data_IF_406616428698
#
_entry.id   IF_406616428698
#
_cell.length_a   1.000
_cell.length_b   1.000
_cell.length_c   1.000
_cell.angle_alpha   90.00
_cell.angle_beta   90.00
_cell.angle_gamma   90.00
#
_symmetry.space_group_name_H-M   'P 1'
#
loop_
_entity.id
_entity.type
_entity.pdbx_description
1 polymer ?
#
# COMPACT_ATOMS: atom_id res chain seq x y z
N UNK A 1 11.06 -16.31 17.76
CA UNK A 1 10.03 -14.87 17.72
C UNK A 1 10.51 -13.84 17.34
N UNK A 2 10.16 -12.89 15.72
CA UNK A 2 10.64 -11.84 15.59
C UNK A 2 9.80 -10.81 16.52
N UNK A 3 10.25 -9.92 17.58
CA UNK A 3 10.09 -8.85 17.84
C UNK A 3 9.86 -7.92 16.87
N UNK A 4 9.07 -7.66 16.85
CA UNK A 4 8.53 -6.26 16.14
C UNK A 4 8.40 -5.52 16.44
N UNK A 5 10.12 -4.80 17.13
CA UNK A 5 9.88 -3.33 17.95
C UNK A 5 8.64 -2.51 17.68
N UNK A 6 7.80 -1.85 18.57
CA UNK A 6 6.67 -1.06 18.40
C UNK A 6 6.99 -0.10 17.84
N UNK A 7 8.16 0.63 17.87
CA UNK A 7 8.67 1.72 17.03
C UNK A 7 8.68 1.52 15.95
N UNK A 8 9.16 0.65 15.44
CA UNK A 8 9.03 -0.21 13.92
C UNK A 8 7.49 -0.22 13.51
N UNK A 9 6.45 -0.74 14.31
CA UNK A 9 5.14 -0.77 13.81
C UNK A 9 4.81 0.72 13.48
N UNK A 10 4.80 1.30 14.43
CA UNK A 10 4.27 2.79 14.26
C UNK A 10 4.41 3.55 13.17
N UNK A 11 6.02 3.58 12.82
CA UNK A 11 6.47 3.95 11.47
C UNK A 11 6.21 3.43 10.82
N UNK A 12 5.50 2.44 10.24
CA UNK A 12 4.81 1.46 9.36
C UNK A 12 3.90 1.90 8.91
N UNK A 13 2.80 2.45 10.07
CA UNK A 13 1.29 2.70 10.05
C UNK A 13 1.76 3.99 9.44
N UNK A 14 2.34 5.44 10.11
CA UNK A 14 2.41 6.41 9.42
C UNK A 14 2.90 6.51 8.37
N UNK A 15 3.74 5.28 7.58
CA UNK A 15 3.76 5.68 6.14
C UNK A 15 2.43 4.90 5.12
N UNK A 16 2.23 3.92 5.92
CA UNK A 16 0.89 3.36 4.80
C UNK A 16 -0.63 4.83 5.10
N UNK A 17 -0.46 5.34 6.39
CA UNK A 17 -1.49 6.59 6.29
C UNK A 17 -1.35 7.21 4.99
N UNK A 18 0.10 8.04 5.43
CA UNK A 18 0.12 8.99 3.89
C UNK A 18 0.29 8.35 2.73
N UNK A 19 0.72 7.34 2.10
CA UNK A 19 0.55 6.33 1.46
C UNK A 19 -1.06 6.85 0.99
N UNK A 20 -1.77 6.50 1.93
CA UNK A 20 -3.55 6.41 1.66
C UNK A 20 -3.57 7.69 1.04
N UNK A 21 -3.89 8.64 1.55
CA UNK A 21 -3.68 9.98 1.22
C UNK A 21 -3.57 10.41 0.12
N UNK A 22 -1.82 10.30 -0.60
CA UNK A 22 -1.23 10.32 -1.39
C UNK A 22 -2.40 9.60 -2.38
N UNK A 23 -2.33 8.61 -2.57
CA UNK A 23 -3.23 7.55 -3.56
C UNK A 23 -4.74 8.20 -3.93
N UNK A 24 -5.29 8.64 -2.18
CA UNK A 24 -6.49 9.45 -2.41
C UNK A 24 -6.57 10.60 -3.80
N UNK A 25 -5.40 11.73 -3.26
CA UNK A 25 -5.35 12.82 -4.18
C UNK A 25 -4.97 12.28 -6.04
N UNK A 26 -4.31 11.32 -5.72
CA UNK A 26 -3.62 10.80 -7.05
C UNK A 26 -3.53 9.41 -7.26
N UNK A 27 -4.98 8.76 -7.66
CA UNK A 27 -5.23 7.29 -8.11
C UNK A 27 -4.48 6.43 -8.61
N UNK A 28 -4.03 7.52 -9.90
CA UNK A 28 -2.97 6.93 -10.59
C UNK A 28 -1.53 7.04 -10.52
N UNK A 29 -0.73 6.69 -9.52
CA UNK A 29 0.54 6.90 -9.10
C UNK A 29 0.81 5.10 -8.77
N UNK A 30 -0.59 4.29 -8.53
CA UNK A 30 -0.09 2.68 -8.27
C UNK A 30 -0.15 1.98 -9.62
N UNK A 31 1.26 1.17 -9.88
CA UNK A 31 1.20 0.47 -10.72
C UNK A 31 -0.10 -0.58 -11.19
N UNK A 32 -0.63 -0.41 -12.58
CA UNK A 32 -1.80 -1.30 -12.73
C UNK A 32 -1.31 -2.95 -12.41
N UNK A 33 -2.16 -3.79 -12.04
CA UNK A 33 -2.14 -5.19 -12.10
C UNK A 33 -3.19 -5.54 -13.53
N UNK A 34 -2.63 -7.28 -13.25
CA UNK A 34 -3.67 -7.87 -14.58
C UNK A 34 -5.24 -7.83 -14.49
N UNK A 35 -5.62 -7.46 -12.75
CA UNK A 35 -7.14 -7.36 -12.71
C UNK A 35 -7.67 -5.62 -13.00
N UNK A 36 -8.82 -5.36 -13.63
CA UNK A 36 -9.43 -4.35 -13.77
C UNK A 36 -9.44 -3.15 -12.66
N UNK A 37 -8.99 -2.49 -13.45
CA UNK A 37 -9.26 -0.87 -12.33
C UNK A 37 -8.04 -0.89 -11.04
N UNK A 38 -7.52 -2.30 -10.78
CA UNK A 38 -6.59 -2.64 -9.72
C UNK A 38 -5.18 -2.44 -10.03
N UNK A 39 -4.88 -1.25 -8.70
CA UNK A 39 -3.34 -0.95 -8.85
C UNK A 39 -2.16 -1.21 -7.67
N UNK A 40 -1.14 -1.53 -8.31
CA UNK A 40 -0.34 -1.60 -6.67
C UNK A 40 0.15 -0.42 -6.82
N UNK A 41 0.56 -0.48 -4.96
CA UNK A 41 1.45 1.11 -4.61
C UNK A 41 2.56 0.01 -3.61
N UNK A 42 3.67 -0.10 -3.32
CA UNK A 42 4.65 -0.15 -3.13
C UNK A 42 5.26 0.61 -1.56
N UNK A 43 4.61 0.63 -0.45
CA UNK A 43 4.79 1.80 0.87
C UNK A 43 6.06 2.05 0.95
N UNK A 44 6.75 2.88 0.36
CA UNK A 44 8.16 3.04 0.60
C UNK A 44 8.82 2.98 1.81
N UNK A 45 9.86 2.39 1.82
CA UNK A 45 10.98 1.83 3.09
C UNK A 45 10.02 1.60 4.22
N UNK A 46 9.23 0.32 3.89
CA UNK A 46 8.12 -0.72 4.37
C UNK A 46 8.30 -2.07 4.16
N UNK A 47 8.56 -2.41 2.95
CA UNK A 47 8.33 -3.77 2.29
C UNK A 47 6.59 -4.11 2.13
N UNK A 48 5.89 -3.22 2.73
CA UNK A 48 4.81 -3.65 2.32
C UNK A 48 4.05 -2.77 0.98
N UNK A 49 2.98 -3.39 0.42
CA UNK A 49 2.11 -3.37 -0.43
C UNK A 49 0.77 -2.86 -0.38
N UNK A 50 0.44 -1.52 -0.60
CA UNK A 50 -0.62 -1.64 -0.93
C UNK A 50 -1.65 -1.80 -1.78
N UNK A 51 -2.60 -2.33 -2.49
CA UNK A 51 -3.17 -2.61 -3.45
C UNK A 51 -5.40 -1.83 -3.50
N UNK A 52 -5.17 -1.39 -4.37
CA UNK A 52 -6.86 -0.60 -4.43
C UNK A 52 -7.50 -0.61 -5.30
N UNK A 53 -8.53 -0.46 -5.84
CA UNK A 53 -9.33 -0.41 -7.14
C UNK A 53 -9.69 1.33 -7.25
N UNK A 54 -9.58 1.44 -8.42
CA UNK A 54 -9.91 3.15 -8.77
C UNK A 54 -11.41 2.63 -9.06
N UNK A 55 -12.74 3.16 -8.53
CA UNK A 55 -13.98 2.68 -9.23
C UNK A 55 -14.98 3.88 -9.15
N UNK A 56 -15.73 4.59 -9.85
CA UNK A 56 -15.86 5.71 -10.41
C UNK A 56 -15.92 6.93 -10.03
N UNK A 57 -13.94 7.04 -10.31
CA UNK A 57 -12.99 7.85 -9.44
C UNK A 57 -13.08 7.66 -7.99
N UNK A 58 -13.46 7.14 -7.02
CA UNK A 58 -13.43 6.70 -5.74
C UNK A 58 -12.24 5.31 -5.70
N UNK A 59 -11.35 5.63 -4.88
CA UNK A 59 -10.25 4.51 -4.37
C UNK A 59 -10.93 3.69 -2.99
N UNK A 60 -10.85 2.45 -3.76
CA UNK A 60 -11.02 1.60 -2.14
C UNK A 60 -9.72 0.50 -2.24
N UNK A 61 -9.32 0.43 -0.99
CA UNK A 61 -8.34 -0.23 -0.56
C UNK A 61 -8.89 -1.71 -1.00
N UNK A 62 -8.12 -2.58 -1.31
CA UNK A 62 -8.68 -4.13 -1.58
C UNK A 62 -7.31 -4.67 -0.25
N UNK A 63 -6.53 -4.52 0.01
CA UNK A 63 -5.38 -5.24 0.69
C UNK A 63 -4.07 -4.62 0.90
N UNK A 64 -3.61 -4.64 2.06
CA UNK A 64 -2.21 -4.42 2.84
C UNK A 64 -1.49 -5.73 3.03
N UNK A 65 -0.95 -5.61 2.47
CA UNK A 65 0.29 -7.05 2.63
C UNK A 65 1.45 -6.70 3.05
N UNK A 66 2.42 -7.41 3.40
CA UNK A 66 4.10 -7.64 3.19
C UNK A 66 4.37 -8.43 2.22
N UNK A 67 4.79 -7.61 1.35
CA UNK A 67 5.69 -8.76 0.06
C UNK A 67 6.73 -9.49 0.80
N UNK A 68 6.97 -10.78 -0.15
CA UNK A 68 7.90 -11.64 0.63
C UNK A 68 8.57 -10.60 -0.76
N UNK A 69 10.29 -11.02 -0.39
CA UNK A 69 11.36 -11.00 -0.95
C UNK A 69 10.96 -12.30 -1.35
N UNK A 70 11.02 -12.10 -2.86
CA UNK A 70 11.51 -13.38 -3.09
C UNK A 70 13.30 -13.31 -3.60
N UNK A 71 14.02 -13.49 -2.82
CA UNK A 71 15.49 -13.76 -2.95
C UNK A 71 15.48 -15.51 -3.48
#
# INVERSE_FOLDING_TARGET
MASDDPVTASAVIARVDHSVELISLQPEIGTPIAAPGVRRYPVPNTGHVLTYRLVRGEVRVLRWYRARRNT
#
